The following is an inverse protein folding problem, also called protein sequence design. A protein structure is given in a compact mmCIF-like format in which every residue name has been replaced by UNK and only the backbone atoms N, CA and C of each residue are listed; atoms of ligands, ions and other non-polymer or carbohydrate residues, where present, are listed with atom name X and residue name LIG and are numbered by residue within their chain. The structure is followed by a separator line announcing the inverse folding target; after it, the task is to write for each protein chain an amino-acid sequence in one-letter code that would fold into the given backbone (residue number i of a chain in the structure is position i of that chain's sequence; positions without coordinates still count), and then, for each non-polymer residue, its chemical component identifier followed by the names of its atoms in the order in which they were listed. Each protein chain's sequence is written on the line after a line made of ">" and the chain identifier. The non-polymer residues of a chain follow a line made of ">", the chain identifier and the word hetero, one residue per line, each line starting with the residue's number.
data_IF_689638213948
#
_entry.id   IF_689638213948
#
_cell.length_a   1.000
_cell.length_b   1.000
_cell.length_c   1.000
_cell.angle_alpha   90.00
_cell.angle_beta   90.00
_cell.angle_gamma   90.00
#
_symmetry.space_group_name_H-M   'P 1'
#
loop_
_entity.id
_entity.type
_entity.pdbx_description
1 polymer ?
#
# COMPACT_ATOMS: atom_id res chain seq x y z
N UNK A 1 -15.22 35.86 40.80
CA UNK A 1 -13.71 34.98 40.13
C UNK A 1 -14.03 33.95 39.70
N UNK A 2 -14.70 33.44 40.72
CA UNK A 2 -14.16 31.69 40.49
C UNK A 2 -15.39 31.43 39.40
N UNK A 3 -16.73 31.76 39.24
CA UNK A 3 -17.59 31.34 38.42
C UNK A 3 -16.88 31.85 36.92
N UNK A 4 -16.27 33.02 36.70
CA UNK A 4 -15.79 33.15 35.38
C UNK A 4 -14.60 32.47 34.76
N UNK A 5 -13.78 32.17 35.44
CA UNK A 5 -12.89 30.93 35.45
C UNK A 5 -13.13 29.69 34.79
N UNK A 6 -14.18 29.27 35.91
CA UNK A 6 -14.98 28.15 34.83
C UNK A 6 -15.81 27.80 33.72
N UNK A 7 -16.19 28.90 33.32
CA UNK A 7 -16.88 29.30 31.87
C UNK A 7 -15.96 29.37 31.23
N UNK A 8 -14.51 29.97 31.08
CA UNK A 8 -13.60 29.49 30.27
C UNK A 8 -13.03 28.67 30.34
N UNK A 9 -12.78 27.80 31.17
CA UNK A 9 -12.41 26.11 30.96
C UNK A 9 -13.65 25.41 30.55
N UNK A 10 -14.50 25.66 30.94
CA UNK A 10 -15.46 25.08 30.10
C UNK A 10 -15.22 25.30 28.17
N UNK A 11 -15.51 26.25 28.23
CA UNK A 11 -15.32 26.87 26.82
C UNK A 11 -13.97 26.01 25.74
N UNK A 12 -12.64 26.11 26.60
CA UNK A 12 -11.51 25.93 26.48
C UNK A 12 -11.63 24.10 26.02
N UNK A 13 -12.40 23.40 27.13
CA UNK A 13 -12.65 22.03 27.00
C UNK A 13 -13.83 21.63 25.74
N UNK A 14 -14.65 22.10 25.26
CA UNK A 14 -15.45 22.21 24.18
C UNK A 14 -14.90 22.49 22.67
N UNK A 15 -13.95 23.16 23.31
CA UNK A 15 -12.83 24.05 21.90
C UNK A 15 -12.21 22.34 21.53
N UNK A 16 -11.33 22.01 22.69
CA UNK A 16 -10.65 21.32 22.08
C UNK A 16 -11.20 19.93 22.09
N UNK A 17 -13.09 19.55 22.59
CA UNK A 17 -13.46 18.19 22.04
C UNK A 17 -14.15 18.47 20.67
N UNK A 18 -14.17 19.78 20.05
CA UNK A 18 -14.44 20.06 18.52
C UNK A 18 -13.51 19.57 18.20
N UNK A 19 -11.83 20.40 18.34
CA UNK A 19 -10.70 19.59 17.54
C UNK A 19 -10.90 18.44 17.46
N UNK A 20 -10.67 17.50 18.35
CA UNK A 20 -10.48 15.93 18.63
C UNK A 20 -11.53 15.31 17.56
N UNK A 21 -12.78 15.83 17.62
CA UNK A 21 -13.82 15.33 16.18
C UNK A 21 -13.69 15.48 15.26
N UNK A 22 -12.78 16.70 14.92
CA UNK A 22 -12.57 16.74 13.56
C UNK A 22 -11.44 15.92 13.01
N UNK A 23 -10.99 16.38 13.64
CA UNK A 23 -9.40 15.39 13.61
C UNK A 23 -9.61 13.98 13.57
N UNK A 24 -10.14 13.73 14.70
CA UNK A 24 -10.91 11.75 13.93
C UNK A 24 -11.58 11.76 12.65
N UNK A 25 -12.25 12.19 12.42
CA UNK A 25 -12.89 12.53 10.68
C UNK A 25 -12.06 13.16 9.77
N UNK A 26 -11.16 14.02 10.17
CA UNK A 26 -10.20 13.57 8.76
C UNK A 26 -9.14 12.51 8.91
N UNK A 27 -8.95 12.25 9.78
CA UNK A 27 -8.43 10.91 9.92
C UNK A 27 -9.12 9.16 9.45
N UNK A 28 -10.38 9.45 9.97
CA UNK A 28 -11.17 8.35 9.01
C UNK A 28 -11.65 8.56 7.18
N UNK A 29 -11.20 9.69 6.73
CA UNK A 29 -11.28 10.01 5.41
C UNK A 29 -9.74 9.97 4.94
N UNK A 30 -8.79 10.17 5.31
CA UNK A 30 -7.80 10.19 5.13
C UNK A 30 -7.33 8.31 4.82
N UNK A 31 -8.06 7.67 6.10
CA UNK A 31 -7.88 6.15 5.77
C UNK A 31 -8.82 5.83 4.60
N UNK A 32 -9.87 6.56 4.21
CA UNK A 32 -10.69 5.48 3.24
C UNK A 32 -10.22 5.99 2.01
N UNK A 33 -9.89 7.08 1.76
CA UNK A 33 -8.87 7.21 0.46
C UNK A 33 -7.75 6.62 0.18
N UNK A 34 -6.87 6.23 1.65
CA UNK A 34 -5.49 5.58 1.29
C UNK A 34 -5.92 4.18 0.92
N UNK A 35 -7.40 3.73 1.20
CA UNK A 35 -7.92 2.67 1.02
C UNK A 35 -8.30 2.18 -0.53
N UNK A 36 -9.10 3.19 -0.74
CA UNK A 36 -9.32 3.31 -2.36
C UNK A 36 -7.77 3.52 -3.26
N UNK A 37 -7.38 4.54 -3.26
CA UNK A 37 -5.46 4.42 -3.47
C UNK A 37 -5.04 2.95 -3.89
N UNK A 38 -4.63 2.22 -2.43
CA UNK A 38 -4.13 0.88 -2.39
C UNK A 38 -5.48 -0.08 -3.52
N UNK A 39 -6.48 -0.25 -3.31
CA UNK A 39 -7.51 -0.76 -4.23
C UNK A 39 -7.42 -0.57 -5.34
N UNK A 40 -7.29 0.65 -5.63
CA UNK A 40 -6.91 0.89 -7.57
C UNK A 40 -5.72 0.31 -7.57
N UNK A 41 -4.72 0.48 -7.30
CA UNK A 41 -3.26 -0.14 -7.52
C UNK A 41 -3.72 -2.10 -7.50
N UNK A 42 -3.68 -2.45 -6.32
CA UNK A 42 -4.18 -3.71 -6.46
C UNK A 42 -5.04 -4.00 -7.24
N UNK A 43 -5.81 -3.82 -8.20
CA UNK A 43 -6.82 -4.24 -8.63
C UNK A 43 -5.92 -4.01 -10.27
N UNK A 44 -5.33 -3.25 -10.81
CA UNK A 44 -4.35 -2.53 -11.39
C UNK A 44 -3.40 -4.21 -12.23
N UNK A 45 -3.93 -4.80 -13.21
CA UNK A 45 -3.34 -5.88 -13.83
C UNK A 45 -1.52 -5.63 -14.16
N UNK A 46 -1.53 -4.27 -14.31
CA UNK A 46 -0.10 -3.46 -14.56
C UNK A 46 0.84 -3.06 -13.26
N UNK A 47 0.30 -3.64 -11.98
CA UNK A 47 0.97 -4.02 -10.81
C UNK A 47 2.71 -4.24 -10.79
N UNK A 48 3.81 -3.92 -10.88
CA UNK A 48 4.84 -4.45 -11.42
C UNK A 48 5.29 -5.13 -10.17
N UNK A 49 6.04 -6.24 -10.88
CA UNK A 49 6.43 -7.50 -10.45
C UNK A 49 7.78 -8.00 -10.85
N UNK A 50 8.67 -8.39 -9.67
CA UNK A 50 9.92 -9.61 -10.06
C UNK A 50 10.03 -10.91 -10.27
N UNK A 51 9.53 -11.71 -10.93
CA UNK A 51 10.04 -12.90 -11.88
C UNK A 51 11.41 -13.17 -11.38
N UNK A 52 11.43 -14.40 -11.09
CA UNK A 52 13.02 -14.99 -11.15
C UNK A 52 13.33 -15.46 -12.69
N UNK A 53 14.57 -14.65 -13.12
CA UNK A 53 15.05 -15.25 -14.39
C UNK A 53 16.32 -16.83 -14.07
N UNK A 54 16.73 -16.78 -13.10
CA UNK A 54 17.78 -17.18 -12.97
C UNK A 54 17.36 -18.69 -12.95
N UNK A 55 18.01 -19.79 -13.46
CA UNK A 55 18.14 -21.44 -13.12
C UNK A 55 18.17 -21.63 -12.00
N UNK A 56 17.62 -22.52 -11.11
CA UNK A 56 17.21 -23.20 -9.33
C UNK A 56 16.33 -23.89 -9.72
N UNK A 57 16.29 -23.96 -8.51
CA UNK A 57 14.74 -24.73 -7.94
C UNK A 57 13.36 -23.56 -8.08
N UNK A 58 12.74 -24.79 -8.97
CA UNK A 58 11.29 -23.90 -8.94
C UNK A 58 10.30 -23.20 -8.20
N UNK A 59 10.53 -21.81 -8.18
CA UNK A 59 10.05 -21.07 -7.34
C UNK A 59 8.33 -20.49 -8.02
N UNK A 60 7.69 -21.36 -7.23
CA UNK A 60 5.83 -20.70 -7.51
C UNK A 60 5.39 -19.07 -6.79
N UNK A 61 6.52 -18.48 -7.08
CA UNK A 61 5.87 -17.17 -6.25
C UNK A 61 6.79 -16.06 -6.92
N UNK A 62 6.45 -14.95 -7.28
CA UNK A 62 6.61 -13.70 -7.79
C UNK A 62 6.76 -12.39 -6.35
N UNK A 63 7.87 -11.71 -6.49
CA UNK A 63 8.00 -10.52 -5.82
C UNK A 63 7.76 -8.98 -5.83
N UNK A 64 7.34 -7.99 -5.23
CA UNK A 64 6.81 -6.86 -5.35
C UNK A 64 8.38 -6.31 -5.92
N UNK A 65 7.88 -5.21 -7.15
CA UNK A 65 9.10 -4.31 -7.64
C UNK A 65 9.05 -3.29 -6.67
N UNK A 66 8.63 -2.70 -6.03
CA UNK A 66 8.39 -1.83 -5.50
C UNK A 66 9.06 -2.08 -3.93
N UNK A 67 8.34 -2.92 -3.38
CA UNK A 67 8.20 -2.96 -1.78
C UNK A 67 9.08 -5.12 -1.82
N UNK A 68 10.04 -4.95 -2.92
CA UNK A 68 10.45 -6.14 -2.60
C UNK A 68 11.32 -7.11 -0.88
N UNK A 69 10.65 -7.99 -0.64
CA UNK A 69 11.13 -8.92 0.78
C UNK A 69 12.63 -9.19 0.38
N UNK A 70 13.32 -9.11 1.38
CA UNK A 70 14.68 -9.38 1.49
C UNK A 70 15.18 -10.65 0.50
N UNK A 71 14.19 -11.86 0.16
CA UNK A 71 14.96 -12.67 -0.83
C UNK A 71 15.38 -12.45 -2.25
N UNK A 72 14.57 -10.95 -2.58
CA UNK A 72 15.17 -10.61 -3.28
C UNK A 72 17.26 -9.38 -3.46
N UNK A 73 17.91 -10.83 -3.22
CA UNK A 73 18.92 -10.03 -3.51
C UNK A 73 19.90 -9.98 -4.20
N UNK A 74 19.39 -10.31 -5.00
CA UNK A 74 20.18 -9.68 -6.24
C UNK A 74 19.17 -9.66 -7.20
N UNK A 75 19.08 -8.61 -8.09
CA UNK A 75 17.89 -8.07 -8.41
C UNK A 75 18.16 -8.28 -10.25
N UNK A 76 19.28 -8.31 -10.37
CA UNK A 76 19.26 -8.80 -12.07
C UNK A 76 19.41 -10.43 -12.27
N UNK A 77 18.97 -11.06 -10.52
CA UNK A 77 18.49 -12.22 -11.19
C UNK A 77 16.98 -12.44 -11.60
N UNK A 78 16.21 -11.35 -11.34
CA UNK A 78 14.72 -11.09 -11.43
C UNK A 78 14.56 -10.07 -12.93
N UNK A 79 13.18 -10.44 -13.79
CA UNK A 79 13.01 -9.61 -14.88
C UNK A 79 11.78 -8.91 -13.91
N UNK A 80 11.62 -8.10 -14.31
CA UNK A 80 10.45 -6.74 -13.61
C UNK A 80 9.61 -6.93 -14.90
N UNK A 81 8.15 -7.01 -14.41
CA UNK A 81 7.01 -7.23 -15.35
C UNK A 81 5.74 -7.16 -14.54
N UNK A 82 4.93 -6.72 -15.34
CA UNK A 82 3.35 -6.35 -15.35
C UNK A 82 2.82 -7.80 -14.22
N UNK A 83 2.48 -7.65 -13.54
CA UNK A 83 1.55 -8.90 -12.84
C UNK A 83 0.96 -9.70 -13.23
N UNK A 84 0.46 -9.05 -14.19
CA UNK A 84 -0.94 -10.10 -14.91
C UNK A 84 -0.07 -11.28 -16.00
N UNK A 85 1.44 -10.54 -16.48
CA UNK A 85 2.14 -11.63 -17.24
C UNK A 85 2.99 -12.18 -16.20
N UNK A 86 3.51 -11.78 -15.15
CA UNK A 86 4.12 -12.79 -14.43
C UNK A 86 2.87 -13.70 -13.80
N UNK A 87 1.54 -13.80 -13.77
CA UNK A 87 0.59 -14.63 -13.27
C UNK A 87 0.48 -15.95 -14.07
N UNK A 88 1.20 -15.42 -16.22
CA UNK A 88 0.98 -16.36 -16.80
C UNK A 88 2.69 -16.60 -17.35
N UNK A 89 3.74 -16.06 -16.57
CA UNK A 89 5.09 -16.12 -17.33
C UNK A 89 5.73 -17.72 -17.10
N UNK A 90 5.27 -18.37 -16.08
CA UNK A 90 5.70 -19.65 -15.71
C UNK A 90 5.38 -20.93 -16.52
N UNK A 91 6.45 -21.77 -16.77
CA UNK A 91 5.95 -22.93 -17.19
C UNK A 91 5.37 -24.25 -15.82
N UNK A 92 5.40 -23.59 -14.88
CA UNK A 92 4.51 -24.38 -13.62
C UNK A 92 3.17 -23.36 -13.65
N UNK A 93 2.18 -24.03 -13.57
CA UNK A 93 0.73 -23.61 -14.20
C UNK A 93 0.56 -22.58 -13.27
N UNK A 94 0.84 -21.95 -11.84
CA UNK A 94 0.55 -20.22 -11.70
C UNK A 94 1.62 -20.01 -10.48
N UNK A 95 1.97 -19.01 -10.81
CA UNK A 95 3.11 -18.19 -9.62
C UNK A 95 1.69 -17.36 -8.70
N UNK A 96 2.28 -17.29 -7.54
CA UNK A 96 1.64 -16.52 -6.94
C UNK A 96 2.44 -15.54 -5.74
N UNK A 97 1.37 -14.35 -5.46
CA UNK A 97 2.02 -13.52 -4.80
C UNK A 97 3.27 -13.93 -3.45
N UNK A 98 4.52 -13.09 -3.20
CA UNK A 98 5.17 -13.66 -2.27
C UNK A 98 4.60 -12.84 -0.86
N UNK A 99 4.19 -14.03 0.03
CA UNK A 99 3.43 -13.19 1.37
C UNK A 99 4.38 -12.59 2.40
N UNK A 100 5.63 -12.60 1.79
CA UNK A 100 6.42 -11.74 2.58
C UNK A 100 6.87 -10.24 2.08
N UNK A 101 5.93 -9.96 1.03
CA UNK A 101 6.83 -8.67 0.18
C UNK A 101 5.41 -7.61 1.00
N UNK A 102 6.32 -6.29 0.83
CA UNK A 102 4.68 -5.68 1.14
C UNK A 102 3.89 -5.24 0.21
N UNK A 103 2.93 -6.16 -0.24
CA UNK A 103 1.86 -5.77 -1.43
C UNK A 103 0.98 -4.47 -1.03
N UNK A 104 0.32 -4.51 0.35
CA UNK A 104 -0.60 -3.25 0.50
C UNK A 104 0.13 -1.94 0.07
N UNK A 105 1.38 -1.73 0.36
CA UNK A 105 2.28 -0.52 0.30
C UNK A 105 2.46 -0.36 -1.11
N UNK A 106 2.66 -1.72 -2.24
CA UNK A 106 3.57 -1.30 -3.00
C UNK A 106 2.07 -1.26 -4.35
N UNK A 107 0.91 -1.63 -4.17
CA UNK A 107 -0.31 -1.37 -4.20
C UNK A 107 -0.87 0.29 -4.36
N UNK A 108 -0.44 0.58 -2.67
CA UNK A 108 -0.62 2.23 -2.82
C UNK A 108 0.11 2.89 -3.34
N UNK A 109 1.85 2.86 -3.82
CA UNK A 109 2.39 3.71 -4.53
C UNK A 109 1.82 3.30 -5.79
N UNK A 110 1.63 2.17 -6.31
CA UNK A 110 1.15 2.23 -7.40
C UNK A 110 -0.05 2.93 -7.90
N UNK A 111 -0.93 2.99 -6.99
CA UNK A 111 -2.22 3.44 -7.22
C UNK A 111 -2.03 5.18 -7.13
N UNK A 112 -1.32 5.58 -6.48
CA UNK A 112 -0.22 6.98 -6.33
C UNK A 112 -0.20 7.45 -7.83
N UNK A 113 0.81 6.47 -8.22
CA UNK A 113 1.36 7.04 -9.77
C UNK A 113 -0.22 6.93 -10.93
N UNK A 114 -0.93 6.07 -10.76
CA UNK A 114 -1.94 5.88 -11.68
C UNK A 114 -2.70 7.20 -11.43
N UNK A 115 -3.03 7.85 -10.10
CA UNK A 115 -3.82 9.55 -9.83
C UNK A 115 -3.00 10.08 -10.59
N UNK A 116 -1.68 10.23 -10.35
CA UNK A 116 -0.65 11.52 -10.51
C UNK A 116 -0.43 11.53 -12.03
N UNK A 117 -0.36 10.57 -12.93
CA UNK A 117 -0.33 10.15 -14.62
C UNK A 117 -1.42 10.85 -15.10
N UNK A 118 -2.85 11.18 -14.40
CA UNK A 118 -3.97 11.82 -15.02
C UNK A 118 -3.67 13.06 -14.68
#
# INVERSE_FOLDING_TARGET
>A
MQALRLRKLKILDDHNKRIQKLQRALNSELSEIDREISQLGDASARLPCLVRITPGPELTVYHSADVPCGRVHNRQNFKVMPEIDAMDASPYAYLERCSACGWKRAAKIHGNHLIGEV
#
